data_IF_526759513469
#
_entry.id   IF_526759513469
#
_cell.length_a   1.000
_cell.length_b   1.000
_cell.length_c   1.000
_cell.angle_alpha   90.00
_cell.angle_beta   90.00
_cell.angle_gamma   90.00
#
_symmetry.space_group_name_H-M   'P 1'
#
loop_
_entity.id
_entity.type
_entity.pdbx_description
1 polymer ?
#
# COMPACT_ATOMS: atom_id res chain seq x y z
N UNK A 1 -14.62 25.62 3.96
CA UNK A 1 -14.34 26.35 2.66
C UNK A 1 -14.97 26.67 1.67
N UNK A 2 -14.56 27.63 0.86
CA UNK A 2 -15.00 28.40 -0.48
C UNK A 2 -14.52 27.82 -1.36
N UNK A 3 -15.07 27.21 -2.29
CA UNK A 3 -14.43 26.35 -3.39
C UNK A 3 -14.98 27.26 -5.07
N UNK A 4 -14.20 28.11 -5.66
CA UNK A 4 -14.54 28.68 -6.94
C UNK A 4 -13.59 28.30 -7.93
N UNK A 5 -14.43 27.82 -9.18
CA UNK A 5 -13.90 27.27 -10.46
C UNK A 5 -13.39 28.26 -11.17
N UNK A 6 -12.00 28.39 -11.56
CA UNK A 6 -10.97 29.22 -12.06
C UNK A 6 -11.05 28.70 -13.79
N UNK A 7 -11.31 30.05 -14.41
CA UNK A 7 -11.91 29.84 -16.41
C UNK A 7 -10.58 29.07 -16.61
N UNK A 8 -9.44 28.62 -16.17
CA UNK A 8 -8.38 27.94 -16.70
C UNK A 8 -8.95 26.12 -16.40
N UNK A 9 -9.94 25.65 -15.48
CA UNK A 9 -10.42 24.77 -15.48
C UNK A 9 -9.48 24.14 -13.74
N UNK A 10 -9.04 25.14 -12.94
CA UNK A 10 -8.61 24.61 -11.60
C UNK A 10 -9.64 25.36 -10.63
N UNK A 11 -9.45 25.82 -9.64
CA UNK A 11 -10.48 25.53 -8.54
C UNK A 11 -9.73 27.32 -7.10
N UNK A 12 -10.18 27.87 -7.33
CA UNK A 12 -9.20 28.36 -5.99
C UNK A 12 -10.02 28.33 -4.60
N UNK A 13 -9.27 27.85 -3.43
CA UNK A 13 -10.11 27.33 -2.21
C UNK A 13 -9.56 28.30 -1.08
N UNK A 14 -10.65 28.80 -0.41
CA UNK A 14 -10.43 29.77 0.60
C UNK A 14 -11.17 29.48 1.67
N UNK A 15 -10.67 29.90 2.69
CA UNK A 15 -11.23 29.77 4.24
C UNK A 15 -12.91 30.49 4.37
N UNK A 16 -13.64 30.16 4.77
CA UNK A 16 -15.05 31.22 5.05
C UNK A 16 -14.50 32.30 6.21
N UNK A 17 -13.71 31.76 7.06
CA UNK A 17 -13.43 32.60 7.99
C UNK A 17 -11.67 33.43 7.58
N UNK A 18 -11.18 34.44 7.57
CA UNK A 18 -9.79 35.12 7.48
C UNK A 18 -8.81 34.28 8.06
N UNK A 19 -9.12 34.35 9.51
CA UNK A 19 -8.19 33.63 10.04
C UNK A 19 -8.62 32.31 10.70
N UNK A 20 -8.11 31.18 10.70
CA UNK A 20 -8.45 30.24 12.02
C UNK A 20 -7.17 29.80 13.09
N UNK A 21 -7.59 29.51 13.85
CA UNK A 21 -6.72 28.86 15.12
C UNK A 21 -5.97 27.63 14.09
N UNK A 22 -4.31 27.78 14.44
CA UNK A 22 -3.37 27.34 14.12
C UNK A 22 -2.61 25.87 14.48
N UNK A 23 -3.97 25.24 15.66
CA UNK A 23 -3.92 24.58 16.82
C UNK A 23 -4.02 23.13 16.69
N UNK A 24 -3.91 22.68 14.94
CA UNK A 24 -4.25 21.39 14.11
C UNK A 24 -3.55 21.40 13.20
N UNK A 25 -3.17 20.39 11.79
CA UNK A 25 -2.83 20.16 11.30
C UNK A 25 -4.64 20.38 10.14
N UNK A 26 -3.77 21.29 8.78
CA UNK A 26 -4.96 21.65 7.53
C UNK A 26 -4.75 19.99 7.07
N UNK A 27 -6.17 19.47 6.55
CA UNK A 27 -5.62 18.28 5.52
C UNK A 27 -6.75 19.12 4.74
N UNK A 28 -6.34 18.54 3.26
CA UNK A 28 -6.91 18.78 1.52
C UNK A 28 -6.94 17.96 1.23
N UNK A 29 -8.31 17.40 1.16
CA UNK A 29 -8.48 16.03 -0.03
C UNK A 29 -8.83 16.53 -1.12
N UNK A 30 -8.38 16.22 -2.34
CA UNK A 30 -9.21 15.77 -3.65
C UNK A 30 -9.23 15.41 -4.31
N UNK A 31 -9.72 14.56 -5.30
CA UNK A 31 -10.28 13.75 -6.18
C UNK A 31 -10.06 13.91 -7.70
N UNK A 32 -9.26 13.40 -8.71
CA UNK A 32 -9.61 13.64 -10.04
C UNK A 32 -10.92 12.98 -10.56
N UNK A 33 -11.75 13.86 -11.38
CA UNK A 33 -12.50 13.26 -12.10
C UNK A 33 -12.36 11.85 -12.70
N UNK A 34 -13.45 11.07 -12.34
CA UNK A 34 -13.01 9.42 -13.16
C UNK A 34 -13.44 10.16 -14.90
N UNK A 35 -11.91 9.24 -15.17
CA UNK A 35 -12.39 9.16 -16.64
C UNK A 35 -12.24 7.58 -17.35
N UNK A 36 -12.69 7.14 -18.32
CA UNK A 36 -12.70 6.12 -18.84
C UNK A 36 -11.09 5.44 -19.84
N UNK A 37 -10.63 6.65 -19.31
CA UNK A 37 -8.92 6.95 -20.43
C UNK A 37 -7.94 6.87 -19.41
N UNK A 38 -6.64 6.22 -19.52
CA UNK A 38 -6.48 7.38 -18.40
C UNK A 38 -5.21 8.63 -18.58
N UNK A 39 -5.39 9.36 -17.34
CA UNK A 39 -4.85 10.66 -18.08
C UNK A 39 -3.18 11.00 -17.11
N UNK A 40 -2.58 12.37 -17.43
CA UNK A 40 -1.27 12.35 -17.15
C UNK A 40 -1.64 13.95 -16.73
N UNK A 41 -1.27 14.23 -16.14
CA UNK A 41 -0.78 15.95 -15.76
C UNK A 41 0.70 15.96 -15.46
N UNK A 42 1.33 16.70 -16.21
CA UNK A 42 2.62 17.49 -15.88
C UNK A 42 2.94 18.82 -15.61
N UNK A 43 3.60 19.09 -14.36
CA UNK A 43 3.52 20.08 -13.90
C UNK A 43 4.96 20.90 -13.97
N UNK A 44 5.50 21.28 -14.36
CA UNK A 44 6.79 21.82 -14.20
C UNK A 44 7.53 23.49 -13.48
N UNK A 45 8.32 23.20 -12.79
CA UNK A 45 9.20 24.45 -12.12
C UNK A 45 10.79 24.49 -12.39
N UNK A 46 11.45 25.67 -12.86
CA UNK A 46 12.47 25.82 -12.90
C UNK A 46 12.99 26.73 -12.22
N UNK A 47 14.57 25.99 -11.40
CA UNK A 47 14.67 26.60 -10.04
C UNK A 47 16.07 26.69 -10.09
N UNK A 48 17.02 27.73 -9.54
CA UNK A 48 18.50 27.41 -9.97
C UNK A 48 19.23 26.96 -10.62
N UNK A 49 18.84 26.45 -11.70
CA UNK A 49 19.49 25.98 -13.24
C UNK A 49 19.05 24.62 -13.45
N UNK A 50 17.94 23.80 -11.97
CA UNK A 50 17.83 22.60 -11.98
C UNK A 50 16.45 22.91 -12.85
N UNK A 51 15.47 21.37 -13.15
CA UNK A 51 13.98 21.83 -13.83
C UNK A 51 13.48 20.34 -12.86
N UNK A 52 12.43 20.86 -11.92
CA UNK A 52 11.73 20.10 -11.51
C UNK A 52 10.10 19.41 -11.92
N UNK A 53 10.04 18.48 -12.12
CA UNK A 53 8.70 17.81 -13.03
C UNK A 53 7.75 17.04 -11.81
N UNK A 54 6.71 17.30 -11.93
CA UNK A 54 5.54 16.49 -11.17
C UNK A 54 4.81 15.79 -12.06
N UNK A 55 4.98 14.57 -12.30
CA UNK A 55 4.21 13.91 -12.72
C UNK A 55 2.68 13.02 -12.28
N UNK A 56 1.69 13.23 -12.53
CA UNK A 56 0.54 12.69 -11.74
C UNK A 56 -0.19 12.04 -13.10
N UNK A 57 -0.39 10.47 -12.62
CA UNK A 57 -0.79 9.69 -13.66
C UNK A 57 -1.96 9.10 -12.97
N UNK A 58 -3.57 9.33 -13.65
CA UNK A 58 -4.58 9.04 -13.41
C UNK A 58 -4.93 7.55 -13.79
N UNK A 59 -5.53 6.43 -13.16
CA UNK A 59 -5.94 5.27 -14.12
C UNK A 59 -7.13 6.11 -14.49
N UNK A 60 -7.67 4.95 -15.32
CA UNK A 60 -9.11 4.82 -16.03
C UNK A 60 -9.83 4.44 -14.74
N UNK A 61 -10.95 4.78 -14.87
CA UNK A 61 -12.23 3.83 -14.23
C UNK A 61 -12.74 2.86 -15.17
N UNK A 62 -12.46 1.59 -15.04
CA UNK A 62 -12.97 0.02 -15.54
C UNK A 62 -14.41 0.10 -15.49
N UNK A 63 -14.60 0.05 -16.76
CA UNK A 63 -16.18 -0.54 -16.55
C UNK A 63 -16.32 -1.91 -16.43
N UNK A 64 -17.00 -2.19 -15.57
CA UNK A 64 -17.25 -3.87 -14.58
C UNK A 64 -17.03 -4.91 -15.57
N UNK A 65 -17.23 -4.70 -17.01
CA UNK A 65 -17.56 -6.12 -17.53
C UNK A 65 -16.50 -6.41 -18.44
N UNK A 66 -15.30 -5.59 -18.58
CA UNK A 66 -13.99 -6.84 -19.17
C UNK A 66 -12.34 -6.70 -17.82
N UNK A 67 -12.57 -6.42 -17.06
CA UNK A 67 -11.35 -6.60 -16.16
C UNK A 67 -11.00 -7.88 -15.99
N UNK A 68 -9.99 -8.83 -16.71
CA UNK A 68 -9.44 -10.33 -16.33
C UNK A 68 -9.25 -10.08 -14.66
N UNK A 69 -9.66 -10.76 -14.06
CA UNK A 69 -9.33 -11.19 -12.88
C UNK A 69 -7.81 -11.60 -12.86
N UNK A 70 -6.82 -10.79 -12.39
CA UNK A 70 -5.61 -11.42 -12.42
C UNK A 70 -5.24 -12.99 -11.09
N UNK A 71 -5.05 -13.97 -11.48
CA UNK A 71 -4.92 -15.06 -10.15
C UNK A 71 -3.54 -14.24 -9.33
N UNK A 72 -4.13 -14.36 -7.71
CA UNK A 72 -2.99 -14.07 -6.83
C UNK A 72 -2.40 -15.22 -6.16
N UNK A 73 -1.66 -14.19 -5.49
CA UNK A 73 -1.38 -15.08 -4.07
C UNK A 73 -0.90 -14.16 -3.34
N UNK A 74 -1.61 -14.56 -2.18
CA UNK A 74 -1.86 -13.66 -0.98
C UNK A 74 -1.60 -14.38 0.32
N UNK A 75 -0.38 -13.57 1.04
CA UNK A 75 -0.09 -13.61 2.19
C UNK A 75 -0.27 -13.10 3.18
N UNK A 76 -1.04 -13.26 4.13
CA UNK A 76 -1.58 -12.17 5.23
C UNK A 76 -0.44 -12.53 6.48
N UNK A 77 0.03 -11.31 6.47
CA UNK A 77 1.19 -11.17 7.89
C UNK A 77 0.52 -10.66 9.19
N UNK A 78 0.22 -10.99 9.54
CA UNK A 78 -0.53 -10.27 10.99
C UNK A 78 0.30 -10.55 12.75
N UNK A 79 0.08 -9.07 12.79
CA UNK A 79 0.71 -9.43 14.63
C UNK A 79 -0.67 -9.85 15.38
N UNK A 80 0.21 -10.21 16.17
CA UNK A 80 -0.15 -10.84 17.63
C UNK A 80 0.24 -10.90 19.01
N UNK A 81 1.41 -9.38 18.74
CA UNK A 81 2.07 -9.39 19.79
C UNK A 81 1.02 -8.34 20.87
N UNK A 82 1.37 -8.33 22.32
CA UNK A 82 0.83 -7.77 23.57
C UNK A 82 0.60 -6.31 23.20
N UNK A 83 1.05 -5.76 22.45
CA UNK A 83 0.69 -3.99 22.22
C UNK A 83 -0.75 -4.23 21.14
N UNK A 84 -0.69 -5.75 20.19
CA UNK A 84 -2.77 -6.02 19.81
C UNK A 84 -3.76 -6.16 20.17
N UNK A 85 -3.22 -6.21 21.70
CA UNK A 85 -4.93 -6.83 22.64
C UNK A 85 -5.83 -5.63 22.47
N UNK A 86 -6.77 -6.81 23.03
CA UNK A 86 -7.91 -5.92 22.60
C UNK A 86 -8.55 -4.06 22.76
N UNK A 87 -8.80 -3.41 21.95
CA UNK A 87 -9.63 -4.34 20.78
C UNK A 87 -9.14 -4.29 19.14
N UNK A 88 -7.58 -4.19 19.18
CA UNK A 88 -7.10 -3.97 18.13
C UNK A 88 -6.92 -5.69 17.62
N UNK A 89 -6.58 -6.21 17.99
CA UNK A 89 -6.73 -7.87 17.41
C UNK A 89 -7.78 -8.53 16.86
N UNK A 90 -8.98 -8.15 17.82
CA UNK A 90 -10.08 -8.83 17.58
C UNK A 90 -10.60 -8.29 16.04
N UNK A 91 -10.63 -6.85 15.92
CA UNK A 91 -10.48 -5.98 14.37
C UNK A 91 -9.93 -6.25 13.65
N UNK A 92 -8.68 -6.80 13.96
CA UNK A 92 -7.40 -7.36 12.29
C UNK A 92 -8.29 -8.76 12.36
N UNK A 93 -8.58 -9.40 13.21
CA UNK A 93 -9.30 -10.17 12.90
C UNK A 93 -10.32 -10.88 12.43
N UNK A 94 -11.30 -9.63 12.63
CA UNK A 94 -12.48 -9.79 11.75
C UNK A 94 -12.75 -8.92 10.21
N UNK A 95 -11.93 -8.39 10.05
CA UNK A 95 -11.30 -7.89 8.67
C UNK A 95 -10.48 -8.54 7.90
N UNK A 96 -9.37 -9.39 8.42
CA UNK A 96 -8.91 -10.55 7.95
C UNK A 96 -10.23 -11.65 7.03
N UNK A 97 -10.81 -11.92 8.10
CA UNK A 97 -11.95 -12.97 8.22
C UNK A 97 -12.86 -12.53 6.72
N UNK A 98 -12.86 -11.26 6.42
CA UNK A 98 -13.49 -10.42 6.09
C UNK A 98 -12.98 -10.75 4.21
N UNK A 99 -11.46 -10.28 4.34
CA UNK A 99 -11.34 -10.23 3.23
C UNK A 99 -10.98 -12.17 2.47
N UNK A 100 -10.28 -12.93 3.40
CA UNK A 100 -10.47 -14.20 3.09
C UNK A 100 -11.85 -14.46 2.37
N UNK A 101 -13.11 -14.09 2.73
CA UNK A 101 -14.03 -14.67 1.99
C UNK A 101 -14.18 -13.96 0.87
N UNK A 102 -13.37 -12.85 0.04
CA UNK A 102 -13.11 -11.86 -1.23
C UNK A 102 -12.66 -13.15 -2.04
N UNK A 103 -12.19 -13.88 -1.64
CA UNK A 103 -11.34 -14.64 -2.47
C UNK A 103 -11.29 -15.98 -2.96
N UNK A 104 -11.19 -15.99 -4.50
CA UNK A 104 -11.99 -16.72 -5.52
C UNK A 104 -11.05 -18.15 -5.63
N UNK A 105 -11.01 -18.83 -6.19
CA UNK A 105 -10.44 -19.99 -6.73
C UNK A 105 -9.46 -20.03 -7.65
N UNK A 106 -9.09 -18.60 -8.04
CA UNK A 106 -7.78 -18.51 -8.93
C UNK A 106 -6.92 -18.11 -7.84
N UNK A 107 -7.32 -17.36 -6.55
CA UNK A 107 -6.29 -17.18 -5.61
C UNK A 107 -5.49 -18.30 -5.12
N UNK A 108 -4.72 -17.99 -4.44
CA UNK A 108 -3.83 -18.70 -3.45
C UNK A 108 -3.73 -17.55 -2.23
N UNK A 109 -3.39 -18.42 -1.10
CA UNK A 109 -3.75 -17.94 0.03
C UNK A 109 -2.74 -18.38 1.31
N UNK A 110 -1.98 -17.77 2.10
CA UNK A 110 -1.91 -17.93 3.72
C UNK A 110 -1.35 -16.60 4.49
N UNK A 111 -1.44 -18.04 5.64
CA UNK A 111 -1.74 -16.37 7.08
C UNK A 111 -0.42 -16.92 7.29
N UNK A 112 0.56 -15.92 8.29
CA UNK A 112 1.83 -16.02 8.93
C UNK A 112 1.55 -15.42 10.11
N UNK A 113 1.02 -15.73 11.38
CA UNK A 113 1.14 -14.91 12.40
C UNK A 113 2.79 -14.39 13.58
N UNK A 114 3.01 -13.35 14.19
CA UNK A 114 3.83 -13.40 14.23
C UNK A 114 3.93 -12.50 16.13
N UNK A 115 4.87 -12.97 17.00
CA UNK A 115 4.92 -11.93 18.49
C UNK A 115 6.19 -12.08 18.22
N UNK A 116 6.09 -12.96 19.37
CA UNK A 116 8.19 -13.28 19.96
C UNK A 116 8.37 -14.70 19.02
N UNK A 117 7.19 -15.09 18.28
CA UNK A 117 7.57 -16.46 17.33
C UNK A 117 6.68 -16.06 15.86
N UNK A 118 7.46 -16.72 14.93
CA UNK A 118 6.29 -17.20 13.76
C UNK A 118 5.74 -17.98 13.39
N UNK A 119 4.36 -18.34 13.21
CA UNK A 119 3.94 -19.39 12.64
C UNK A 119 3.06 -18.90 11.52
N UNK A 120 3.26 -20.03 10.41
CA UNK A 120 2.66 -19.80 9.13
C UNK A 120 1.73 -20.70 9.33
N UNK A 121 0.47 -20.92 8.60
CA UNK A 121 -0.95 -21.52 8.50
C UNK A 121 -0.47 -22.79 7.62
N UNK A 122 0.20 -22.18 6.52
CA UNK A 122 0.81 -23.42 5.48
C UNK A 122 2.00 -23.16 5.15
N UNK A 123 2.92 -23.62 4.66
CA UNK A 123 4.80 -23.62 4.13
C UNK A 123 4.41 -22.65 3.27
N UNK A 124 3.85 -22.64 2.15
CA UNK A 124 3.36 -21.61 1.14
C UNK A 124 1.96 -21.50 0.94
N UNK A 125 1.38 -20.49 -0.06
CA UNK A 125 0.50 -20.18 -0.69
C UNK A 125 -0.86 -21.33 -1.09
N UNK A 126 -1.48 -21.84 -0.49
CA UNK A 126 -2.82 -22.75 -1.01
C UNK A 126 -3.53 -22.64 -1.76
N UNK A 127 -4.34 -22.88 -2.76
CA UNK A 127 -5.12 -23.13 -3.48
C UNK A 127 -6.59 -22.87 -2.73
N UNK A 128 -7.49 -21.68 -3.14
CA UNK A 128 -8.48 -20.97 -2.74
C UNK A 128 -9.21 -22.50 -3.00
N UNK A 129 -9.72 -22.94 -1.59
CA UNK A 129 -10.49 -24.80 -1.54
C UNK A 129 -11.48 -24.00 -0.46
N UNK A 130 -12.92 -24.76 -0.23
CA UNK A 130 -13.75 -24.77 0.91
C UNK A 130 -13.32 -25.42 2.06
N UNK A 131 -12.28 -25.86 1.67
CA UNK A 131 -11.11 -26.73 3.02
C UNK A 131 -10.38 -26.16 3.84
N UNK A 132 -9.41 -24.82 2.36
CA UNK A 132 -8.29 -24.49 3.15
C UNK A 132 -9.28 -22.77 3.58
N UNK A 133 -10.06 -22.68 3.05
CA UNK A 133 -10.31 -21.05 3.57
C UNK A 133 -11.42 -21.21 5.12
N UNK A 134 -11.89 -22.42 5.21
CA UNK A 134 -12.71 -22.72 6.48
C UNK A 134 -10.97 -23.23 7.54
N UNK A 135 -10.00 -23.87 7.11
CA UNK A 135 -8.74 -24.01 8.03
C UNK A 135 -8.21 -22.10 8.37
N UNK A 136 -7.68 -21.70 7.30
CA UNK A 136 -7.73 -20.02 6.90
C UNK A 136 -8.50 -19.45 8.28
N UNK A 137 -10.00 -19.39 8.17
CA UNK A 137 -11.02 -18.89 9.14
C UNK A 137 -10.17 -19.16 10.41
N UNK A 138 -10.84 -20.70 10.35
CA UNK A 138 -10.37 -20.70 11.81
C UNK A 138 -9.05 -20.64 12.79
N UNK A 139 -8.15 -20.61 11.82
CA UNK A 139 -6.35 -20.21 12.40
C UNK A 139 -6.73 -18.91 12.95
N UNK A 140 -7.11 -17.77 12.38
CA UNK A 140 -7.32 -16.58 12.16
C UNK A 140 -8.47 -16.32 13.50
N UNK A 141 -9.15 -16.47 13.68
CA UNK A 141 -10.32 -16.67 14.54
C UNK A 141 -10.07 -17.13 16.31
N UNK A 142 -8.42 -18.26 15.81
CA UNK A 142 -8.30 -18.71 17.31
C UNK A 142 -6.84 -18.01 17.53
N UNK A 143 -6.54 -16.60 17.04
CA UNK A 143 -5.79 -15.95 17.10
C UNK A 143 -5.49 -15.06 18.90
N UNK A 144 -4.67 -15.03 19.10
CA UNK A 144 -4.51 -14.42 20.60
C UNK A 144 -3.20 -13.10 20.44
N UNK A 145 -2.93 -12.01 21.21
CA UNK A 145 -2.55 -11.13 21.47
C UNK A 145 -1.89 -11.45 22.69
N UNK A 146 -0.41 -11.78 22.55
CA UNK A 146 0.54 -12.44 23.55
C UNK A 146 2.50 -12.00 23.02
N UNK A 147 3.12 -11.92 23.60
CA UNK A 147 4.42 -11.86 23.70
C UNK A 147 5.38 -10.14 23.18
N UNK A 148 6.26 -10.33 22.37
CA UNK A 148 6.98 -9.65 22.12
C UNK A 148 6.60 -9.22 20.53
N UNK A 149 7.25 -8.11 19.92
CA UNK A 149 7.11 -8.57 18.29
C UNK A 149 8.30 -8.26 17.47
N UNK A 150 8.28 -10.07 16.74
CA UNK A 150 9.45 -9.82 15.45
C UNK A 150 9.06 -10.31 14.41
N UNK A 151 8.94 -8.84 13.86
CA UNK A 151 8.22 -8.76 12.71
C UNK A 151 9.54 -9.12 11.23
N UNK A 152 10.59 -9.06 11.69
CA UNK A 152 11.41 -9.35 10.47
C UNK A 152 11.72 -10.94 10.36
N UNK A 153 11.48 -11.82 11.13
CA UNK A 153 11.49 -12.90 10.59
C UNK A 153 10.23 -13.14 9.96
N UNK A 154 9.11 -12.84 10.48
CA UNK A 154 7.57 -12.89 9.66
C UNK A 154 7.74 -12.45 8.07
N UNK A 155 8.56 -11.34 7.82
CA UNK A 155 8.76 -10.81 6.64
C UNK A 155 9.58 -11.63 5.82
N UNK A 156 10.59 -12.33 6.43
CA UNK A 156 11.31 -13.09 5.97
C UNK A 156 11.04 -14.68 5.45
N UNK A 157 9.92 -14.94 6.31
CA UNK A 157 9.01 -16.18 6.11
C UNK A 157 8.20 -15.82 4.77
N UNK A 158 7.21 -14.76 4.58
CA UNK A 158 6.64 -14.85 3.75
C UNK A 158 7.52 -14.19 1.70
N UNK A 159 8.83 -13.87 1.99
CA UNK A 159 9.78 -13.60 0.89
C UNK A 159 10.27 -15.01 0.32
N UNK A 160 9.93 -15.76 1.59
CA UNK A 160 10.97 -17.24 1.02
C UNK A 160 10.12 -17.97 -0.27
N UNK A 161 9.30 -17.79 -0.65
CA UNK A 161 8.23 -18.41 -1.71
C UNK A 161 8.86 -17.84 -3.23
N UNK A 162 9.02 -18.76 -4.28
CA UNK A 162 9.18 -18.95 -5.37
C UNK A 162 8.87 -17.63 -5.59
N UNK A 163 8.70 -16.30 -6.50
CA UNK A 163 8.38 -15.74 -7.72
C UNK A 163 7.57 -17.03 -8.54
N UNK A 164 6.56 -15.98 -9.41
CA UNK A 164 5.36 -17.16 -9.71
C UNK A 164 5.27 -15.49 -10.69
N UNK A 165 5.04 -15.12 -12.03
CA UNK A 165 5.40 -14.77 -13.31
C UNK A 165 3.76 -14.43 -13.58
N UNK A 166 3.12 -15.59 -13.35
CA UNK A 166 2.38 -15.83 -14.02
C UNK A 166 0.50 -15.42 -13.06
N UNK A 167 1.33 -14.95 -11.55
CA UNK A 167 0.33 -14.73 -10.64
C UNK A 167 0.88 -13.25 -9.99
N UNK A 168 -0.72 -12.06 -9.13
CA UNK A 168 0.10 -10.87 -8.55
C UNK A 168 0.40 -11.36 -7.18
N UNK A 169 1.50 -11.11 -6.95
CA UNK A 169 1.79 -11.91 -5.36
C UNK A 169 1.85 -10.84 -4.62
N UNK A 170 0.76 -11.14 -3.58
CA UNK A 170 0.61 -9.22 -2.66
C UNK A 170 1.04 -10.35 -1.03
N UNK A 171 1.62 -9.13 -0.11
CA UNK A 171 1.77 -9.54 0.86
C UNK A 171 1.18 -8.44 1.45
N UNK A 172 0.01 -8.17 2.60
CA UNK A 172 -0.68 -7.88 3.48
C UNK A 172 -0.28 -8.07 5.04
N UNK A 173 0.79 -6.87 5.57
CA UNK A 173 1.18 -6.44 6.85
C UNK A 173 0.22 -5.98 7.46
N UNK A 174 -0.47 -6.19 8.86
CA UNK A 174 -1.18 -6.06 9.62
C UNK A 174 -0.85 -5.89 11.01
N UNK A 175 -0.04 -4.91 11.70
CA UNK A 175 0.20 -4.37 13.02
C UNK A 175 0.13 -3.25 13.38
N UNK A 176 0.25 -2.89 14.52
CA UNK A 176 -0.05 -1.63 15.33
C UNK A 176 1.80 -0.99 14.95
N UNK A 177 2.39 -1.54 14.99
CA UNK A 177 3.37 -1.16 14.09
C UNK A 177 4.35 -0.70 14.53
N UNK A 178 5.60 -0.74 15.97
CA UNK A 178 6.43 -0.70 16.43
C UNK A 178 7.70 -1.57 16.55
N UNK A 179 8.51 -1.80 16.13
CA UNK A 179 10.02 -2.46 15.61
C UNK A 179 10.90 -1.60 15.94
N UNK A 180 12.16 -2.10 16.46
CA UNK A 180 13.43 -1.97 16.44
C UNK A 180 14.51 -2.08 16.03
N UNK A 181 14.16 -2.95 14.38
CA UNK A 181 15.28 -3.33 13.33
C UNK A 181 14.88 -2.75 12.19
N UNK A 182 14.01 -1.37 11.95
CA UNK A 182 13.92 -1.27 10.85
C UNK A 182 14.43 -1.23 9.52
N UNK A 183 15.86 -0.92 9.53
CA UNK A 183 16.74 -0.89 8.77
C UNK A 183 16.71 -1.82 7.85
N UNK A 184 17.36 -3.12 8.87
CA UNK A 184 17.22 -4.36 8.44
C UNK A 184 16.03 -4.87 7.73
N UNK A 185 14.74 -4.34 8.12
CA UNK A 185 13.54 -5.06 7.45
C UNK A 185 13.48 -4.35 5.43
N UNK A 186 14.06 -3.15 6.02
CA UNK A 186 14.27 -2.26 4.61
C UNK A 186 15.12 -3.34 3.66
N UNK A 187 16.09 -3.37 3.78
CA UNK A 187 16.78 -4.38 3.39
C UNK A 187 16.85 -5.31 3.29
N UNK A 188 15.87 -6.34 4.09
CA UNK A 188 15.72 -7.31 3.59
C UNK A 188 14.59 -7.00 2.18
N UNK A 189 13.64 -6.58 2.59
CA UNK A 189 12.51 -5.56 1.25
C UNK A 189 13.83 -5.61 -0.25
N UNK A 190 14.35 -4.82 -0.11
CA UNK A 190 15.23 -4.15 -1.35
C UNK A 190 15.67 -5.15 -2.17
N UNK A 191 16.34 -6.14 -1.43
CA UNK A 191 16.85 -7.69 -2.14
C UNK A 191 16.17 -8.72 -2.17
N UNK A 192 14.73 -8.70 -1.45
CA UNK A 192 14.12 -10.38 -1.70
C UNK A 192 12.94 -9.90 -2.04
N UNK A 193 12.48 -8.73 -2.16
CA UNK A 193 10.76 -8.53 -2.64
C UNK A 193 10.39 -8.79 -4.52
N UNK A 194 11.69 -8.49 -5.00
CA UNK A 194 11.26 -8.83 -6.63
C UNK A 194 10.33 -7.89 -7.23
N UNK A 195 9.42 -9.07 -7.70
CA UNK A 195 8.12 -8.50 -8.44
C UNK A 195 6.96 -8.56 -7.46
N UNK A 196 6.89 -8.83 -6.03
CA UNK A 196 6.01 -8.65 -5.27
C UNK A 196 5.42 -7.09 -4.78
N UNK A 197 4.24 -7.25 -4.32
CA UNK A 197 3.98 -6.20 -3.60
C UNK A 197 3.28 -6.12 -2.43
N UNK A 198 4.00 -5.24 -1.37
CA UNK A 198 3.54 -4.97 0.11
C UNK A 198 2.45 -3.91 0.74
N UNK A 199 1.50 -4.54 1.07
CA UNK A 199 0.32 -3.69 1.31
C UNK A 199 0.86 -3.01 2.92
N UNK A 200 0.74 -2.31 3.88
CA UNK A 200 0.88 -2.21 5.04
C UNK A 200 -0.71 -1.52 5.94
N UNK A 201 -0.90 -1.95 6.96
CA UNK A 201 -2.21 -1.71 7.58
C UNK A 201 -1.29 -1.32 8.96
N UNK A 202 -1.80 -0.47 9.47
CA UNK A 202 -1.73 -0.08 10.63
C UNK A 202 -2.83 0.33 12.00
N UNK A 203 -2.98 -0.84 12.61
CA UNK A 203 -4.28 -0.87 13.74
C UNK A 203 -3.83 0.45 14.64
N UNK A 204 -4.63 1.12 15.12
CA UNK A 204 -4.48 1.99 16.96
C UNK A 204 -3.58 3.53 17.15
N UNK A 205 -3.56 4.44 18.08
CA UNK A 205 -2.98 5.27 18.06
C UNK A 205 -2.08 6.18 17.96
N UNK A 206 -0.86 5.25 17.60
CA UNK A 206 0.27 5.57 17.65
C UNK A 206 0.92 6.20 16.98
N UNK A 207 1.89 7.39 17.13
CA UNK A 207 2.18 8.01 15.76
C UNK A 207 3.25 8.26 15.01
N UNK A 208 4.15 6.97 14.96
CA UNK A 208 4.80 6.76 14.11
C UNK A 208 4.50 5.82 13.04
N UNK A 209 4.00 6.40 11.82
CA UNK A 209 3.68 5.64 10.58
C UNK A 209 4.63 5.39 9.44
N UNK A 210 6.30 5.77 10.06
CA UNK A 210 7.11 6.40 9.10
C UNK A 210 7.76 4.18 8.68
N UNK A 211 7.92 3.25 9.52
CA UNK A 211 8.20 1.99 8.89
C UNK A 211 7.23 2.06 7.68
N UNK A 212 6.04 1.37 8.51
CA UNK A 212 4.72 1.41 7.75
C UNK A 212 4.88 2.18 6.06
N UNK A 213 4.61 3.22 6.30
CA UNK A 213 4.85 3.69 4.82
C UNK A 213 5.97 3.60 3.88
N UNK A 214 7.08 3.68 4.87
CA UNK A 214 8.02 2.94 3.84
C UNK A 214 8.14 1.72 3.44
N UNK A 215 7.90 1.03 4.33
CA UNK A 215 7.62 -0.36 3.99
C UNK A 215 6.62 -0.90 2.78
N UNK A 216 5.82 0.03 2.31
CA UNK A 216 4.22 0.14 1.56
C UNK A 216 5.49 0.55 0.12
N UNK A 217 5.87 1.63 0.20
CA UNK A 217 6.88 2.52 -1.05
C UNK A 217 7.50 1.41 -1.71
N UNK A 218 9.02 0.68 -0.72
CA UNK A 218 9.49 -0.21 -1.00
C UNK A 218 8.64 -1.40 -1.55
N UNK A 219 7.29 -1.59 -1.17
CA UNK A 219 6.64 -2.80 -1.64
C UNK A 219 5.78 -2.33 -2.98
N UNK A 220 5.98 -1.07 -3.52
CA UNK A 220 5.10 -0.74 -4.51
C UNK A 220 3.57 -0.40 -4.17
N UNK A 221 3.28 -0.83 -2.87
CA UNK A 221 1.65 -0.83 -2.41
C UNK A 221 0.99 0.35 -2.12
N UNK A 222 0.10 0.13 -1.14
CA UNK A 222 0.27 1.36 -0.05
C UNK A 222 -0.15 1.03 0.89
N UNK A 223 -0.32 2.07 1.67
CA UNK A 223 -0.08 1.91 3.82
C UNK A 223 -1.83 2.79 3.36
N UNK A 224 -2.38 1.74 4.67
CA UNK A 224 -3.70 2.25 5.22
C UNK A 224 -3.49 2.78 6.79
N UNK A 225 -3.74 3.87 7.07
CA UNK A 225 -3.93 4.13 8.45
C UNK A 225 -5.37 3.58 9.01
N UNK A 226 -5.66 3.25 10.58
CA UNK A 226 -6.72 2.98 10.93
C UNK A 226 -6.22 3.38 12.23
N UNK A 227 -7.13 4.50 12.69
CA UNK A 227 -7.15 5.29 13.94
C UNK A 227 -8.17 5.08 15.16
N UNK A 228 -9.21 4.70 14.24
CA UNK A 228 -10.56 4.14 15.21
C UNK A 228 -10.60 3.09 14.92
N UNK A 229 -11.11 1.97 15.98
CA UNK A 229 -11.74 0.49 15.87
C UNK A 229 -12.62 0.86 14.83
N UNK A 230 -13.60 1.51 14.92
CA UNK A 230 -15.34 1.48 14.23
C UNK A 230 -14.89 1.82 12.45
N UNK A 231 -13.58 2.26 12.41
CA UNK A 231 -12.95 2.32 10.67
C UNK A 231 -12.44 0.66 10.30
N UNK A 232 -12.22 0.06 11.02
CA UNK A 232 -11.23 -1.06 10.74
C UNK A 232 -11.52 -1.93 8.96
N UNK A 233 -13.37 -1.98 9.59
CA UNK A 233 -13.96 -3.27 8.68
C UNK A 233 -13.90 -1.69 7.21
N UNK A 234 -14.45 -1.35 7.31
CA UNK A 234 -14.77 0.34 6.17
C UNK A 234 -13.15 0.45 5.39
N UNK A 235 -12.36 0.95 6.13
CA UNK A 235 -11.21 0.99 5.19
C UNK A 235 -10.77 -0.62 5.05
N UNK A 236 -10.42 -1.73 5.93
CA UNK A 236 -9.73 -2.27 5.50
C UNK A 236 -10.78 -3.11 4.11
N UNK A 237 -12.10 -3.09 3.85
CA UNK A 237 -12.94 -3.63 2.74
C UNK A 237 -12.31 -2.74 1.29
N UNK A 238 -12.18 -1.84 1.66
CA UNK A 238 -11.31 -0.76 0.66
C UNK A 238 -10.61 -1.28 0.00
N UNK A 239 -9.78 -1.43 1.36
CA UNK A 239 -8.10 -1.89 0.34
C UNK A 239 -8.30 -3.37 -0.33
N UNK A 240 -8.98 -4.08 0.61
CA UNK A 240 -9.07 -5.48 -0.33
C UNK A 240 -9.73 -5.16 -1.97
N UNK A 241 -10.68 -4.51 -1.87
CA UNK A 241 -11.49 -4.43 -3.13
C UNK A 241 -10.08 -4.15 -3.90
N UNK A 242 -9.66 -2.99 -3.35
CA UNK A 242 -8.28 -2.06 -4.60
C UNK A 242 -7.58 -3.61 -4.89
N UNK A 243 -7.00 -4.27 -3.85
CA UNK A 243 -6.19 -5.42 -4.34
C UNK A 243 -6.15 -6.50 -5.55
N UNK A 244 -7.76 -6.54 -5.39
CA UNK A 244 -8.72 -7.27 -6.62
C UNK A 244 -8.08 -7.00 -7.85
N UNK A 245 -7.96 -5.75 -8.17
CA UNK A 245 -8.13 -4.90 -9.21
C UNK A 245 -6.49 -3.94 -9.82
N UNK A 246 -5.37 -4.18 -9.55
CA UNK A 246 -4.87 -2.94 -10.43
C UNK A 246 -5.08 -3.06 -11.65
N UNK A 247 -5.20 -1.39 -12.03
CA UNK A 247 -5.72 -0.89 -12.92
C UNK A 247 -4.08 -0.98 -14.19
N UNK A 248 -2.97 -0.64 -13.30
CA UNK A 248 -1.87 -0.66 -13.77
C UNK A 248 -0.43 -1.05 -13.11
N UNK A 249 -0.29 -1.83 -13.96
CA UNK A 249 1.21 -2.79 -12.78
C UNK A 249 2.43 -2.50 -13.94
N UNK A 250 3.81 -2.49 -12.82
CA UNK A 250 4.95 -2.49 -12.91
C UNK A 250 5.24 -1.20 -13.88
N UNK A 251 4.86 -0.23 -13.55
CA UNK A 251 5.34 1.06 -13.81
C UNK A 251 6.36 1.65 -14.05
N UNK A 252 6.74 1.70 -15.28
CA UNK A 252 8.54 2.31 -15.31
C UNK A 252 8.98 3.30 -15.65
N UNK A 253 9.78 4.53 -15.25
CA UNK A 253 10.30 5.98 -15.74
C UNK A 253 11.14 5.02 -16.89
N UNK A 254 11.19 5.32 -18.39
CA UNK A 254 11.83 5.18 -18.86
C UNK A 254 13.13 6.65 -18.94
N UNK A 255 14.50 6.35 -18.76
CA UNK A 255 15.35 7.02 -18.52
C UNK A 255 15.81 7.33 -19.74
N UNK A 256 16.36 6.47 -20.48
CA UNK A 256 16.99 6.42 -21.76
C UNK A 256 16.97 8.11 -22.16
N UNK A 257 18.31 8.43 -22.43
CA UNK A 257 18.61 10.17 -22.82
C UNK A 257 18.73 11.26 -21.70
N UNK A 258 17.84 10.72 -20.69
CA UNK A 258 18.26 11.51 -19.79
C UNK A 258 19.39 11.18 -18.50
N UNK A 259 20.59 11.83 -18.62
CA UNK A 259 21.56 11.69 -18.13
C UNK A 259 21.12 12.22 -16.54
N UNK A 260 21.50 12.10 -15.57
CA UNK A 260 21.27 12.87 -14.34
C UNK A 260 19.73 13.43 -13.98
N UNK A 261 18.81 12.65 -13.85
CA UNK A 261 17.46 12.01 -13.61
C UNK A 261 17.61 11.24 -12.49
N UNK A 262 16.86 12.18 -11.85
CA UNK A 262 16.12 11.27 -10.25
C UNK A 262 14.89 11.62 -10.30
N UNK A 263 14.28 10.35 -9.50
CA UNK A 263 12.75 10.29 -9.24
C UNK A 263 12.31 9.85 -8.24
N UNK A 264 11.53 10.21 -7.42
CA UNK A 264 10.71 10.14 -6.56
C UNK A 264 9.23 9.55 -6.72
N UNK A 265 8.39 8.81 -6.44
CA UNK A 265 9.42 7.73 -5.34
C UNK A 265 10.12 6.88 -6.30
N UNK A 266 11.32 6.37 -5.79
CA UNK A 266 12.33 5.53 -6.32
C UNK A 266 12.00 4.10 -7.54
N UNK A 267 10.65 3.53 -6.82
CA UNK A 267 9.53 2.85 -7.39
C UNK A 267 8.62 3.00 -6.98
N UNK A 268 7.63 3.20 -8.59
CA UNK A 268 6.69 3.70 -8.94
C UNK A 268 5.66 2.53 -8.17
N UNK A 269 4.58 2.83 -7.80
CA UNK A 269 3.42 1.99 -6.95
C UNK A 269 2.51 1.50 -8.44
N UNK A 270 1.81 0.40 -8.02
CA UNK A 270 0.90 -0.06 -8.85
C UNK A 270 -0.40 1.09 -8.88
N UNK A 271 -1.07 1.16 -10.45
CA UNK A 271 -2.37 1.57 -10.14
C UNK A 271 -3.00 1.17 -9.61
N UNK A 272 -4.19 2.03 -9.03
CA UNK A 272 -5.52 1.57 -8.55
C UNK A 272 -6.51 2.43 -8.52
N UNK A 273 -7.51 1.57 -9.10
CA UNK A 273 -8.59 2.94 -9.65
C UNK A 273 -9.09 3.74 -8.94
N UNK A 274 -9.44 5.20 -9.23
CA UNK A 274 -9.51 6.30 -8.54
C UNK A 274 -8.45 6.95 -7.96
N UNK A 275 -6.77 6.21 -7.77
CA UNK A 275 -6.15 6.51 -7.15
C UNK A 275 -4.58 7.64 -7.90
N UNK A 276 -4.89 8.57 -8.00
CA UNK A 276 -3.60 8.92 -8.87
C UNK A 276 -2.34 8.94 -7.97
N UNK A 277 -0.93 8.38 -9.09
CA UNK A 277 0.22 8.62 -8.60
C UNK A 277 0.96 9.84 -8.94
N UNK A 278 1.72 10.21 -8.20
CA UNK A 278 2.43 11.34 -8.28
C UNK A 278 4.19 11.12 -8.47
N UNK A 279 4.61 11.12 -8.82
CA UNK A 279 6.25 10.84 -9.53
C UNK A 279 6.69 12.45 -9.73
N UNK A 280 7.43 12.60 -9.04
CA UNK A 280 8.85 13.91 -8.49
C UNK A 280 9.87 13.36 -9.32
N UNK A 281 10.14 14.18 -10.07
CA UNK A 281 11.39 14.36 -10.88
C UNK A 281 12.21 15.51 -11.00
N UNK A 282 13.37 15.35 -10.89
CA UNK A 282 14.48 16.26 -10.29
C UNK A 282 15.35 15.89 -11.66
N UNK A 283 15.55 17.18 -12.50
CA UNK A 283 16.45 16.78 -13.83
C UNK A 283 17.71 18.15 -13.57
N UNK A 284 18.84 17.14 -13.38
CA UNK A 284 19.77 18.58 -13.67
C UNK A 284 20.58 18.08 -14.80
N UNK A 285 20.83 19.10 -15.80
CA UNK A 285 21.34 19.20 -17.33
C UNK A 285 22.99 19.35 -16.92
N UNK A 286 23.67 17.81 -16.38
CA UNK A 286 25.07 17.93 -16.35
C UNK A 286 26.16 19.04 -17.39
N UNK A 287 26.43 20.27 -17.24
CA UNK A 287 27.77 20.45 -18.11
C UNK A 287 28.31 19.81 -18.43
N UNK A 288 28.59 19.63 -20.07
CA UNK A 288 29.25 18.09 -20.64
C UNK A 288 31.55 18.82 -20.09
N UNK A 289 31.85 17.78 -19.42
CA UNK A 289 32.89 18.36 -19.20
C UNK A 289 33.57 19.05 -20.64
N UNK A 290 34.09 20.30 -20.81
CA UNK A 290 34.62 20.96 -21.82
C UNK A 290 35.87 20.14 -22.40
#
# INVERSE_FOLDING_TARGET
>A
MIVIPDPDGGYHISLKKDAVPADRDFQLTWSPAPSTEPAATILTEQRDGEAYVMLMLVPPTQQHDTARHMPRDLTFIIDTSGSMADPSIEQAKASLVAALTTLTTQDRVNVIQFNHTVRSLYSSPQPVTTAAMRKAIRYVEGLSADGGTEMLPALRQALKNPQDSTRLQQIVLITDGQVGNEDELFVLLHHHLGTRRVFTIRIGSTPNSHLMRKTAEIGRGAFTYVGNVSEVKNKLDALFKKLERPVLNDIQLDRTGWAGLEHYPSSIADLYEGEPAAVAILWRKRSMPA
#
